data_IF_979136765778
#
_entry.id   IF_979136765778
#
_cell.length_a   1.000
_cell.length_b   1.000
_cell.length_c   1.000
_cell.angle_alpha   90.00
_cell.angle_beta   90.00
_cell.angle_gamma   90.00
#
_symmetry.space_group_name_H-M   'P 1'
#
loop_
_entity.id
_entity.type
_entity.pdbx_description
1 polymer ?
#
# COMPACT_ATOMS: atom_id res chain seq x y z
N UNK A 1 19.16 15.31 -10.83
CA UNK A 1 18.26 14.11 -10.77
C UNK A 1 17.48 14.49 -11.59
N UNK A 2 16.52 13.82 -12.30
CA UNK A 2 15.50 14.46 -13.17
C UNK A 2 14.36 13.00 -13.23
N UNK A 3 13.08 13.07 -13.30
CA UNK A 3 12.05 11.95 -13.55
C UNK A 3 12.38 11.12 -15.01
N UNK A 4 11.65 10.48 -15.13
CA UNK A 4 11.86 10.00 -17.07
C UNK A 4 10.25 9.88 -17.13
N UNK A 5 9.50 10.62 -16.76
CA UNK A 5 8.11 10.23 -16.42
C UNK A 5 7.64 10.83 -17.86
N UNK A 6 7.28 9.94 -18.53
CA UNK A 6 6.93 10.02 -20.64
C UNK A 6 5.13 10.33 -20.28
N UNK A 7 4.67 9.53 -19.80
CA UNK A 7 2.96 9.44 -20.58
C UNK A 7 2.02 8.65 -18.92
N UNK A 8 0.43 9.21 -18.93
CA UNK A 8 0.03 7.96 -18.35
C UNK A 8 -0.21 7.15 -19.24
N UNK A 9 -0.85 5.76 -18.65
CA UNK A 9 -1.32 4.87 -19.47
C UNK A 9 -2.53 4.35 -19.25
N UNK A 10 -3.59 3.65 -19.37
CA UNK A 10 -4.05 2.42 -18.88
C UNK A 10 -3.92 1.57 -19.10
N UNK A 11 -3.92 0.69 -17.67
CA UNK A 11 -3.81 -0.60 -17.74
C UNK A 11 -4.50 -1.50 -18.15
N UNK A 12 -5.84 -1.37 -18.63
CA UNK A 12 -6.84 -2.04 -19.52
C UNK A 12 -6.82 -2.22 -21.11
N UNK A 13 -7.42 -0.61 -21.43
CA UNK A 13 -6.95 0.04 -23.32
C UNK A 13 -6.22 0.05 -23.45
N UNK A 14 -4.56 0.68 -22.88
CA UNK A 14 -3.32 1.38 -23.06
C UNK A 14 -3.84 2.63 -23.45
N UNK A 15 -5.45 3.13 -23.92
CA UNK A 15 -4.83 4.23 -23.86
C UNK A 15 -4.15 5.60 -23.23
N UNK A 16 -3.20 6.25 -23.92
CA UNK A 16 -2.42 7.25 -23.28
C UNK A 16 -3.23 8.55 -23.08
N UNK A 17 -2.82 9.35 -21.85
CA UNK A 17 -2.63 10.44 -21.54
C UNK A 17 -1.94 11.33 -20.97
N UNK A 18 -1.90 12.72 -21.13
CA UNK A 18 -0.68 13.50 -20.77
C UNK A 18 -0.37 13.38 -19.22
N UNK A 19 0.61 13.53 -18.83
CA UNK A 19 1.45 13.03 -17.45
C UNK A 19 1.15 15.04 -16.68
N UNK A 20 1.19 15.73 -17.80
CA UNK A 20 0.88 17.13 -17.17
C UNK A 20 -0.50 17.61 -17.07
N UNK A 21 -1.78 16.77 -17.40
CA UNK A 21 -2.49 16.92 -17.00
C UNK A 21 -3.60 16.26 -15.97
N UNK A 22 -4.41 16.94 -15.27
CA UNK A 22 -5.20 16.15 -13.99
C UNK A 22 -5.83 14.91 -15.13
N UNK A 23 -5.90 14.09 -14.34
CA UNK A 23 -6.18 12.91 -14.87
C UNK A 23 -6.60 11.78 -13.50
N UNK A 24 -7.74 10.95 -13.35
CA UNK A 24 -7.94 10.56 -12.67
C UNK A 24 -8.30 8.37 -13.11
N UNK A 25 -9.34 7.96 -13.15
CA UNK A 25 -9.36 6.88 -14.33
C UNK A 25 -9.32 7.33 -15.37
N UNK A 26 -9.02 6.00 -16.52
CA UNK A 26 -9.09 5.92 -17.55
C UNK A 26 -10.64 6.79 -17.95
N UNK A 27 -10.79 7.54 -18.79
CA UNK A 27 -11.69 8.83 -19.89
C UNK A 27 -12.65 7.59 -20.43
N UNK A 28 -11.97 6.28 -21.01
CA UNK A 28 -12.89 5.47 -21.99
C UNK A 28 -13.04 4.30 -20.97
N UNK A 29 -12.62 3.72 -20.56
CA UNK A 29 -12.89 2.79 -20.01
C UNK A 29 -13.08 2.35 -18.42
N UNK A 30 -12.84 3.24 -18.10
CA UNK A 30 -13.23 3.93 -16.01
C UNK A 30 -11.87 2.98 -15.39
N UNK A 31 -10.79 2.45 -15.97
CA UNK A 31 -9.90 1.41 -15.40
C UNK A 31 -8.54 2.25 -14.98
N UNK A 32 -7.69 2.11 -14.28
CA UNK A 32 -6.50 2.45 -13.89
C UNK A 32 -5.57 2.72 -14.89
N UNK A 33 -4.87 4.38 -14.40
CA UNK A 33 -3.75 4.41 -14.89
C UNK A 33 -2.44 4.47 -14.62
N UNK A 34 -1.50 3.78 -15.03
CA UNK A 34 -0.11 3.52 -14.77
C UNK A 34 0.58 5.22 -15.24
N UNK A 35 1.60 5.24 -14.18
CA UNK A 35 2.54 6.17 -14.68
C UNK A 35 3.86 5.60 -15.42
N UNK A 36 4.31 5.86 -16.96
CA UNK A 36 5.26 5.32 -17.46
C UNK A 36 6.12 6.25 -17.64
N UNK A 37 7.50 5.15 -17.99
CA UNK A 37 8.30 5.90 -17.73
C UNK A 37 9.29 5.40 -18.87
N UNK A 38 10.24 6.40 -19.97
CA UNK A 38 11.41 6.17 -20.67
C UNK A 38 12.65 5.04 -20.02
N UNK A 39 12.37 3.93 -19.53
CA UNK A 39 13.11 2.83 -19.36
C UNK A 39 14.09 2.66 -20.20
N UNK A 40 14.20 2.96 -21.40
CA UNK A 40 15.08 3.02 -22.38
C UNK A 40 16.75 3.65 -21.49
N UNK A 41 16.10 4.68 -21.59
CA UNK A 41 17.26 6.02 -21.44
C UNK A 41 17.08 5.93 -20.21
N UNK A 42 16.18 5.32 -18.78
CA UNK A 42 16.95 5.16 -17.41
C UNK A 42 18.15 3.59 -17.32
N UNK A 43 17.91 2.87 -18.43
CA UNK A 43 18.85 1.59 -17.89
C UNK A 43 19.98 2.26 -18.78
N UNK A 44 20.21 3.25 -19.53
CA UNK A 44 21.61 3.55 -20.20
C UNK A 44 22.39 4.57 -19.12
N UNK A 45 21.21 5.34 -18.56
CA UNK A 45 22.11 6.32 -17.47
C UNK A 45 21.84 6.15 -15.64
N UNK A 46 20.95 5.22 -15.72
CA UNK A 46 20.99 5.09 -14.31
C UNK A 46 21.50 3.92 -13.44
N UNK A 47 22.33 4.25 -12.62
CA UNK A 47 23.41 3.17 -12.56
C UNK A 47 22.66 2.61 -10.77
N UNK A 48 22.80 1.58 -10.54
CA UNK A 48 22.96 1.05 -8.92
C UNK A 48 24.04 1.96 -7.71
N UNK A 49 24.89 2.53 -7.92
CA UNK A 49 25.72 3.36 -7.47
C UNK A 49 25.61 4.40 -7.33
N UNK A 50 24.51 5.14 -7.88
CA UNK A 50 24.00 6.39 -8.04
C UNK A 50 23.12 6.57 -6.66
N UNK A 51 22.82 5.35 -6.08
CA UNK A 51 22.24 5.90 -5.15
C UNK A 51 22.76 5.95 -3.61
N UNK A 52 24.29 6.01 -4.01
CA UNK A 52 24.91 6.05 -2.68
C UNK A 52 24.79 7.58 -2.23
N UNK A 53 24.75 7.56 -1.18
CA UNK A 53 25.15 9.05 -0.38
C UNK A 53 23.57 9.64 -0.76
N UNK A 54 22.42 9.08 -1.78
CA UNK A 54 21.22 10.15 -1.45
C UNK A 54 20.60 9.73 -0.21
N UNK A 55 19.41 10.85 0.13
CA UNK A 55 19.11 10.60 1.74
C UNK A 55 18.00 9.21 1.20
N UNK A 56 17.55 8.62 3.05
CA UNK A 56 17.23 7.61 2.90
C UNK A 56 15.53 7.70 3.12
N UNK A 57 15.20 8.24 2.17
CA UNK A 57 13.35 8.28 1.46
C UNK A 57 13.18 7.45 0.07
N UNK A 58 11.65 7.87 0.06
CA UNK A 58 11.16 7.23 -1.22
C UNK A 58 11.49 8.04 -2.88
N UNK A 59 11.75 9.09 -2.22
CA UNK A 59 12.67 10.12 -3.11
C UNK A 59 14.26 9.93 -4.02
N UNK A 60 14.61 9.05 -2.92
CA UNK A 60 16.09 8.47 -3.74
C UNK A 60 15.68 7.59 -5.41
N UNK A 61 14.70 7.26 -5.58
CA UNK A 61 13.96 6.50 -6.54
C UNK A 61 13.32 7.54 -7.91
N UNK A 62 14.01 9.16 -8.16
CA UNK A 62 13.20 10.17 -8.44
C UNK A 62 13.31 9.82 -10.02
N UNK A 63 14.07 9.15 -10.41
CA UNK A 63 14.13 8.89 -12.07
C UNK A 63 12.87 8.03 -12.23
N UNK A 64 12.44 7.32 -11.69
CA UNK A 64 11.08 6.69 -12.14
C UNK A 64 10.14 7.00 -10.65
N UNK A 65 9.56 8.51 -10.18
CA UNK A 65 8.88 8.99 -9.88
C UNK A 65 7.89 9.26 -10.81
N UNK A 66 6.85 10.13 -10.12
CA UNK A 66 5.91 10.90 -11.21
C UNK A 66 5.76 12.30 -10.78
N UNK A 67 7.19 13.10 -10.67
CA UNK A 67 6.98 14.39 -10.47
C UNK A 67 8.33 15.02 -10.99
N UNK A 68 8.30 15.74 -12.24
CA UNK A 68 8.84 16.34 -13.31
C UNK A 68 10.37 17.21 -12.49
N UNK A 69 10.10 18.08 -11.36
CA UNK A 69 10.53 18.62 -10.30
C UNK A 69 10.72 18.96 -9.62
N UNK A 70 12.01 18.46 -8.47
CA UNK A 70 12.20 18.20 -7.67
C UNK A 70 11.58 19.20 -6.69
N UNK A 71 11.41 20.22 -6.66
CA UNK A 71 10.57 21.70 -5.86
C UNK A 71 9.16 21.05 -5.70
N UNK A 72 8.77 20.49 -6.83
CA UNK A 72 7.23 19.62 -6.05
C UNK A 72 7.05 18.99 -5.19
N UNK A 73 8.19 18.23 -4.86
CA UNK A 73 8.49 17.21 -3.56
C UNK A 73 7.98 17.61 -2.13
N UNK A 74 7.19 16.61 -2.15
CA UNK A 74 6.27 17.00 -0.79
C UNK A 74 6.45 15.58 0.28
N UNK A 75 7.32 15.56 1.28
CA UNK A 75 8.13 14.53 1.51
C UNK A 75 8.05 14.91 3.24
N UNK A 76 7.91 13.80 4.12
CA UNK A 76 8.06 13.74 5.79
C UNK A 76 9.16 12.70 5.79
N UNK A 77 9.90 12.16 5.14
CA UNK A 77 10.71 11.26 5.25
C UNK A 77 10.66 9.90 5.09
N UNK A 78 9.44 9.52 4.63
CA UNK A 78 8.86 8.06 4.34
C UNK A 78 9.84 7.23 3.34
N UNK A 79 10.00 6.08 3.73
CA UNK A 79 10.81 5.32 2.98
C UNK A 79 12.10 4.87 3.96
N UNK A 80 12.82 3.94 3.32
CA UNK A 80 14.23 3.52 4.18
C UNK A 80 13.70 2.44 5.49
N UNK A 81 12.29 1.88 5.03
CA UNK A 81 11.93 1.07 6.37
C UNK A 81 12.19 -0.07 6.70
N UNK A 82 12.61 -0.85 8.24
CA UNK A 82 13.69 -1.98 8.37
C UNK A 82 12.90 -2.54 7.58
N UNK A 83 13.91 -3.93 7.42
CA UNK A 83 14.12 -5.24 6.82
C UNK A 83 14.08 -5.89 8.03
N UNK A 84 13.73 -6.71 8.65
CA UNK A 84 13.47 -7.15 10.07
C UNK A 84 13.85 -8.54 9.79
N UNK A 85 14.79 -9.32 10.42
CA UNK A 85 14.82 -10.73 10.57
C UNK A 85 13.78 -10.91 11.76
N UNK A 86 13.21 -11.71 11.54
CA UNK A 86 11.87 -12.45 12.40
C UNK A 86 12.27 -14.07 13.09
N UNK A 87 13.46 -13.68 13.64
CA UNK A 87 14.70 -15.36 14.42
C UNK A 87 13.90 -15.66 14.97
N UNK A 88 12.92 -15.12 16.20
CA UNK A 88 11.95 -16.16 17.41
C UNK A 88 10.63 -16.58 16.40
N UNK A 89 10.42 -15.92 15.42
CA UNK A 89 8.86 -16.55 15.28
C UNK A 89 9.34 -17.66 13.89
N UNK A 90 11.13 -17.22 13.43
CA UNK A 90 11.54 -17.87 12.30
C UNK A 90 12.28 -19.63 13.10
N UNK A 91 12.23 -19.33 14.02
CA UNK A 91 12.78 -20.67 14.69
C UNK A 91 11.75 -22.05 15.50
N UNK A 92 10.42 -20.96 15.30
CA UNK A 92 8.98 -21.73 15.79
C UNK A 92 8.64 -22.86 14.35
N UNK A 93 8.99 -22.41 13.83
CA UNK A 93 9.05 -23.11 12.43
C UNK A 93 10.37 -23.86 11.34
N UNK A 94 11.21 -23.90 12.08
CA UNK A 94 12.77 -24.05 11.48
C UNK A 94 12.54 -23.17 10.46
N UNK A 95 12.16 -22.13 10.13
CA UNK A 95 12.13 -21.21 9.22
C UNK A 95 13.44 -20.45 9.62
N UNK A 96 14.65 -19.90 8.17
CA UNK A 96 15.93 -19.37 8.62
C UNK A 96 15.32 -18.05 7.91
N UNK A 97 14.40 -17.76 6.74
CA UNK A 97 14.80 -16.58 5.98
C UNK A 97 13.50 -16.17 6.02
N UNK A 98 12.73 -15.78 7.38
CA UNK A 98 11.86 -15.22 7.70
C UNK A 98 11.58 -13.70 8.26
N UNK A 99 11.17 -12.60 7.05
CA UNK A 99 11.56 -11.38 6.99
C UNK A 99 10.26 -10.73 7.48
N UNK A 100 10.29 -9.20 8.32
CA UNK A 100 9.12 -8.68 8.82
C UNK A 100 9.17 -7.35 7.77
N UNK A 101 8.75 -6.72 6.64
CA UNK A 101 9.51 -5.55 6.44
C UNK A 101 8.02 -4.64 6.65
N UNK A 102 8.88 -3.47 7.82
CA UNK A 102 7.99 -2.67 8.78
C UNK A 102 7.68 -1.23 8.47
N UNK A 103 6.30 -1.41 7.47
CA UNK A 103 5.78 0.12 7.28
C UNK A 103 5.55 0.92 8.39
N UNK A 104 5.07 0.45 9.33
CA UNK A 104 4.85 1.12 10.71
C UNK A 104 5.47 1.88 11.37
N UNK A 105 6.92 2.44 10.63
CA UNK A 105 7.53 3.44 10.90
C UNK A 105 7.67 4.63 9.99
N UNK A 106 6.82 4.66 9.04
CA UNK A 106 6.90 5.99 8.12
C UNK A 106 6.51 6.99 9.18
N UNK A 107 6.40 8.26 8.63
CA UNK A 107 5.87 9.39 9.52
C UNK A 107 4.50 9.69 10.14
N UNK A 108 3.33 8.79 9.12
CA UNK A 108 2.06 8.76 9.91
C UNK A 108 1.76 7.68 10.16
N UNK A 109 2.96 6.42 10.48
CA UNK A 109 2.58 4.85 11.40
C UNK A 109 2.20 3.98 10.57
N UNK A 110 1.95 4.37 9.02
CA UNK A 110 1.47 3.30 7.98
C UNK A 110 2.07 3.51 6.67
N UNK A 111 2.40 2.48 6.13
CA UNK A 111 2.86 2.74 4.37
C UNK A 111 2.04 3.73 3.37
N UNK A 112 0.83 3.93 4.12
CA UNK A 112 0.16 4.95 3.48
C UNK A 112 0.82 6.29 2.65
N UNK A 113 1.80 6.47 4.21
CA UNK A 113 2.93 7.72 3.63
C UNK A 113 3.03 7.64 2.28
N UNK A 114 4.10 6.60 1.63
CA UNK A 114 4.73 6.58 0.50
C UNK A 114 3.92 6.96 -0.47
N UNK A 115 2.27 6.37 -0.99
CA UNK A 115 1.05 6.61 -1.59
C UNK A 115 1.00 8.34 -1.76
N UNK A 116 0.89 8.78 -0.34
CA UNK A 116 0.01 10.09 -0.20
C UNK A 116 1.14 11.17 -0.57
N UNK A 117 2.77 10.61 -0.47
CA UNK A 117 4.04 11.55 -0.84
C UNK A 117 3.24 12.11 -2.18
N UNK A 118 3.54 10.97 -3.10
CA UNK A 118 3.61 10.82 -4.21
C UNK A 118 2.41 11.42 -4.80
N UNK A 119 1.41 11.20 -4.26
CA UNK A 119 -0.22 11.69 -5.49
C UNK A 119 0.09 12.99 -4.49
N UNK A 120 0.69 13.93 -3.10
CA UNK A 120 0.09 15.54 -3.20
C UNK A 120 1.25 16.07 -3.89
N UNK A 121 2.58 15.19 -4.21
CA UNK A 121 3.74 16.05 -4.83
C UNK A 121 3.13 16.52 -6.38
N UNK A 122 2.52 15.34 -6.70
CA UNK A 122 1.68 15.76 -8.40
C UNK A 122 0.91 16.53 -8.03
N UNK A 123 0.01 16.38 -7.36
CA UNK A 123 -1.06 17.61 -7.00
C UNK A 123 -0.30 18.97 -6.98
N UNK A 124 0.77 18.93 -6.33
CA UNK A 124 1.51 20.66 -6.23
C UNK A 124 1.98 20.60 -7.49
N UNK A 125 2.65 19.91 -8.56
CA UNK A 125 2.99 19.70 -9.73
C UNK A 125 1.96 20.33 -10.61
N UNK A 126 0.69 19.98 -10.35
CA UNK A 126 -0.48 20.07 -11.31
C UNK A 126 -1.40 21.43 -11.00
N UNK A 127 -0.48 22.03 -9.93
CA UNK A 127 -1.60 22.86 -9.60
C UNK A 127 -2.94 23.10 -8.68
N UNK A 128 -2.74 21.62 -7.93
CA UNK A 128 -4.01 21.73 -7.48
C UNK A 128 -3.94 22.20 -5.97
N UNK A 129 -4.77 22.74 -5.65
CA UNK A 129 -5.07 23.08 -3.97
C UNK A 129 -5.62 23.12 -2.94
N UNK A 130 -6.44 22.08 -3.83
CA UNK A 130 -7.45 21.59 -2.39
C UNK A 130 -7.93 19.82 -2.72
N UNK A 131 -7.74 19.01 -1.61
CA UNK A 131 -7.57 17.50 -2.24
C UNK A 131 -8.86 16.95 -1.29
N UNK A 132 -9.54 16.07 -1.81
CA UNK A 132 -9.75 15.55 -0.85
C UNK A 132 -10.06 13.44 -0.88
N UNK A 133 -10.41 13.24 0.06
CA UNK A 133 -10.62 11.47 0.41
C UNK A 133 -11.36 11.04 1.42
N UNK A 134 -12.64 10.00 0.65
CA UNK A 134 -13.18 9.20 1.46
C UNK A 134 -12.41 7.91 2.23
N UNK A 135 -12.18 7.87 3.12
CA UNK A 135 -11.26 7.07 3.75
C UNK A 135 -11.51 6.84 5.29
N UNK A 136 -12.09 5.93 6.21
CA UNK A 136 -12.10 5.48 7.78
C UNK A 136 -10.84 5.18 8.18
N UNK A 137 -9.74 5.09 7.62
CA UNK A 137 -8.41 4.86 7.83
C UNK A 137 -7.30 5.60 7.38
N UNK A 138 -6.30 4.97 7.90
CA UNK A 138 -4.45 5.44 7.84
C UNK A 138 -4.08 6.12 6.66
N UNK A 139 -5.23 6.17 5.02
CA UNK A 139 -5.03 6.97 4.20
C UNK A 139 -5.57 8.20 4.59
N UNK A 140 -6.57 8.91 5.22
CA UNK A 140 -7.07 10.17 5.67
C UNK A 140 -6.10 11.04 6.41
N UNK A 141 -5.56 9.70 7.27
CA UNK A 141 -4.19 10.62 8.21
C UNK A 141 -3.11 10.74 7.22
N UNK A 142 -2.60 9.85 6.53
CA UNK A 142 -1.59 10.62 5.62
C UNK A 142 -2.12 11.41 4.55
N UNK A 143 -3.12 11.56 4.00
CA UNK A 143 -3.67 13.21 3.07
C UNK A 143 -3.42 14.17 4.20
N UNK A 144 -3.88 14.09 5.10
CA UNK A 144 -4.10 15.08 5.98
C UNK A 144 -2.42 15.75 6.50
N UNK A 145 -1.78 15.01 6.84
CA UNK A 145 -0.22 15.39 6.78
C UNK A 145 0.51 15.78 5.62
N UNK A 146 0.06 15.55 4.93
CA UNK A 146 1.30 15.47 3.38
C UNK A 146 0.01 16.70 2.54
N UNK A 147 -1.09 16.95 2.91
CA UNK A 147 -1.87 18.17 2.17
C UNK A 147 -1.47 19.41 3.33
N UNK A 148 -1.16 19.48 4.79
CA UNK A 148 -0.77 20.18 5.45
C UNK A 148 0.63 20.46 5.11
N UNK A 149 1.70 19.62 5.52
CA UNK A 149 3.01 19.84 4.69
C UNK A 149 3.71 20.61 3.48
N UNK A 150 1.58 20.54 2.06
CA UNK A 150 2.11 20.42 1.30
C UNK A 150 1.20 22.32 1.33
N UNK A 151 0.32 22.97 2.38
CA UNK A 151 -0.41 23.94 2.25
C UNK A 151 -1.20 23.95 1.64
N UNK A 152 -2.14 22.66 1.18
CA UNK A 152 -3.22 22.62 0.71
C UNK A 152 -4.45 22.47 1.65
N UNK A 153 -6.13 22.78 0.84
CA UNK A 153 -7.11 22.34 1.45
C UNK A 153 -7.21 20.76 1.78
N UNK A 154 -7.82 20.40 2.73
CA UNK A 154 -8.10 19.37 2.83
C UNK A 154 -9.32 18.69 3.22
N UNK A 155 -9.83 18.00 2.61
CA UNK A 155 -11.07 17.27 3.01
C UNK A 155 -11.03 15.72 3.09
N UNK A 156 -11.80 15.40 4.28
CA UNK A 156 -11.55 14.24 4.93
C UNK A 156 -13.11 13.47 5.28
N UNK A 157 -13.49 12.63 4.53
CA UNK A 157 -14.83 12.06 4.57
C UNK A 157 -15.06 10.95 5.51
N UNK A 158 -15.48 10.55 6.83
CA UNK A 158 -14.91 9.47 7.21
C UNK A 158 -16.32 9.30 7.69
N UNK A 159 -16.87 7.42 8.19
CA UNK A 159 -17.75 7.29 8.90
C UNK A 159 -17.95 7.27 10.30
N UNK A 160 -19.36 7.53 11.03
CA UNK A 160 -18.96 8.13 12.44
C UNK A 160 -18.18 6.56 13.01
N UNK A 161 -18.15 5.75 12.67
CA UNK A 161 -17.80 4.40 13.44
C UNK A 161 -16.03 4.17 13.18
N UNK A 162 -15.64 5.60 12.48
CA UNK A 162 -14.37 5.28 12.22
C UNK A 162 -13.03 5.48 13.49
N UNK A 163 -12.19 4.17 13.94
CA UNK A 163 -11.56 4.63 14.87
C UNK A 163 -11.02 6.37 15.36
N UNK A 164 -11.13 6.40 16.49
CA UNK A 164 -11.08 7.49 16.62
C UNK A 164 -9.59 8.37 16.85
N UNK A 165 -8.24 7.36 16.71
CA UNK A 165 -7.25 7.31 16.31
C UNK A 165 -7.20 8.30 15.15
N UNK A 166 -7.93 7.74 13.97
CA UNK A 166 -7.60 8.46 12.70
C UNK A 166 -8.26 10.01 12.86
N UNK A 167 -9.71 9.85 13.67
CA UNK A 167 -10.57 10.95 13.54
C UNK A 167 -9.88 12.32 14.30
N UNK A 168 -8.86 12.14 15.29
CA UNK A 168 -7.51 12.77 15.77
C UNK A 168 -6.93 13.79 14.83
N UNK A 169 -6.16 12.37 14.26
CA UNK A 169 -4.89 13.21 13.17
C UNK A 169 -5.72 13.55 12.20
N UNK A 170 -6.50 13.27 11.24
CA UNK A 170 -7.27 14.45 10.30
C UNK A 170 -7.46 16.11 11.09
N UNK A 171 -8.04 15.82 12.52
CA UNK A 171 -8.09 17.32 12.90
C UNK A 171 -6.85 17.97 13.18
N UNK A 172 -6.06 17.26 13.94
CA UNK A 172 -4.83 18.07 14.35
C UNK A 172 -3.50 18.36 13.13
N UNK A 173 -4.10 17.30 11.84
CA UNK A 173 -3.56 18.04 10.48
C UNK A 173 -4.00 19.30 10.33
N UNK A 174 -5.51 19.58 10.31
CA UNK A 174 -6.00 20.75 10.23
C UNK A 174 -6.80 20.36 8.83
N UNK A 175 -7.37 19.60 8.90
CA UNK A 175 -8.19 19.05 7.58
C UNK A 175 -9.55 19.59 8.10
N UNK A 176 -10.46 19.16 6.87
CA UNK A 176 -12.16 19.15 7.13
C UNK A 176 -12.58 17.65 7.09
N UNK A 177 -13.07 17.85 8.15
CA UNK A 177 -13.54 16.53 8.95
C UNK A 177 -14.97 16.23 8.41
N UNK A 178 -15.17 15.42 7.40
CA UNK A 178 -16.89 15.58 7.39
C UNK A 178 -16.67 14.02 7.61
N UNK A 179 -18.26 13.98 8.98
CA UNK A 179 -18.74 13.09 9.48
C UNK A 179 -19.76 12.47 8.38
N UNK A 180 -20.12 11.29 8.29
CA UNK A 180 -20.88 10.74 7.77
C UNK A 180 -21.68 9.50 8.33
N UNK A 181 -23.08 9.30 8.44
CA UNK A 181 -23.82 8.22 8.58
C UNK A 181 -23.88 7.02 7.89
N UNK A 182 -22.68 6.23 8.09
CA UNK A 182 -22.74 5.42 7.61
C UNK A 182 -21.37 4.52 7.01
N UNK A 183 -21.36 3.73 6.20
CA UNK A 183 -19.98 3.15 5.74
C UNK A 183 -19.16 4.28 4.30
N UNK A 184 -17.77 3.69 4.37
CA UNK A 184 -16.77 4.41 3.32
C UNK A 184 -18.12 4.79 1.93
N UNK A 185 -18.37 3.81 1.58
CA UNK A 185 -19.29 4.34 0.02
C UNK A 185 -19.90 5.21 -0.12
N UNK A 186 -20.92 5.45 1.28
CA UNK A 186 -21.27 6.87 1.20
C UNK A 186 -20.67 8.16 1.61
N UNK A 187 -19.40 7.65 2.37
CA UNK A 187 -18.21 8.86 2.36
C UNK A 187 -17.89 9.20 1.43
N UNK A 188 -17.80 8.36 0.14
CA UNK A 188 -17.36 8.68 -1.19
C UNK A 188 -18.58 9.63 -2.05
N UNK A 189 -19.89 8.43 -2.12
CA UNK A 189 -21.08 9.61 -2.75
C UNK A 189 -21.29 10.63 -2.14
N UNK A 190 -20.79 10.89 -0.75
CA UNK A 190 -20.84 12.28 -0.62
C UNK A 190 -19.96 13.24 -0.94
N UNK A 191 -18.74 12.97 -1.28
CA UNK A 191 -17.61 13.65 -1.86
C UNK A 191 -18.02 13.74 -3.14
N UNK A 192 -18.56 12.80 -3.78
CA UNK A 192 -19.51 13.25 -5.15
C UNK A 192 -20.36 13.97 -5.04
N UNK A 193 -21.15 14.15 -4.52
CA UNK A 193 -22.29 14.87 -4.34
C UNK A 193 -22.24 16.47 -3.63
N UNK A 194 -20.90 16.75 -3.01
CA UNK A 194 -20.43 18.02 -2.75
C UNK A 194 -20.35 19.17 -3.74
N UNK A 195 -20.45 18.68 -4.94
CA UNK A 195 -20.22 19.98 -6.37
C UNK A 195 -19.12 20.69 -6.38
N UNK A 196 -18.12 20.52 -5.06
CA UNK A 196 -16.87 21.02 -5.32
C UNK A 196 -15.87 20.64 -6.18
N UNK A 197 -14.38 21.22 -6.59
CA UNK A 197 -13.84 20.42 -7.72
C UNK A 197 -12.80 20.60 -6.84
N UNK A 198 -13.05 19.39 -5.85
CA UNK A 198 -11.56 18.77 -4.52
C UNK A 198 -11.02 17.78 -5.91
N UNK A 199 -9.27 17.45 -5.57
CA UNK A 199 -9.22 16.35 -6.32
C UNK A 199 -9.45 14.88 -5.62
N UNK A 200 -9.80 14.26 -5.91
CA UNK A 200 -10.17 12.95 -5.15
C UNK A 200 -9.06 11.95 -5.27
N UNK A 201 -8.31 11.71 -4.19
CA UNK A 201 -7.29 11.15 -3.95
C UNK A 201 -7.62 9.88 -3.69
N UNK A 202 -8.70 9.26 -3.60
CA UNK A 202 -9.09 8.10 -3.34
C UNK A 202 -8.00 7.05 -3.90
N UNK A 203 -8.17 5.67 -3.33
CA UNK A 203 -7.25 4.48 -3.94
C UNK A 203 -7.32 4.46 -4.71
N UNK A 204 -6.16 4.40 -6.14
CA UNK A 204 -5.84 4.29 -7.35
C UNK A 204 -7.31 4.80 -8.27
N UNK A 205 -7.77 5.76 -7.79
CA UNK A 205 -8.70 6.87 -8.59
C UNK A 205 -7.91 7.47 -9.31
N UNK A 206 -6.71 8.23 -8.56
CA UNK A 206 -5.46 8.79 -9.08
C UNK A 206 -4.57 8.15 -9.27
N UNK A 207 -3.65 8.50 -10.54
CA UNK A 207 -2.40 7.22 -11.41
C UNK A 207 -1.19 7.25 -10.23
N UNK A 208 -1.28 8.47 -9.05
CA UNK A 208 0.55 8.64 -8.38
C UNK A 208 0.77 7.96 -7.11
N UNK A 209 -0.56 7.55 -6.44
CA UNK A 209 -0.41 6.71 -5.13
C UNK A 209 0.40 5.12 -5.55
N UNK A 210 0.29 4.57 -6.80
CA UNK A 210 0.91 3.55 -6.90
C UNK A 210 1.93 3.85 -6.93
N UNK A 211 2.75 5.18 -7.79
CA UNK A 211 4.30 4.83 -7.67
C UNK A 211 4.83 5.30 -6.44
N UNK A 212 4.36 6.01 -5.22
CA UNK A 212 4.66 5.38 -4.05
C UNK A 212 4.63 4.23 -3.56
N UNK A 213 3.67 3.76 -3.89
CA UNK A 213 4.07 2.13 -3.55
C UNK A 213 4.55 1.54 -4.01
N UNK A 214 5.13 1.39 -5.30
CA UNK A 214 6.10 0.94 -6.20
C UNK A 214 7.60 1.15 -5.01
N UNK A 215 7.72 1.88 -4.71
CA UNK A 215 9.00 2.26 -3.81
C UNK A 215 8.82 1.47 -3.04
N UNK A 216 7.94 0.36 -2.08
CA UNK A 216 8.17 -0.83 -1.61
C UNK A 216 9.04 -1.84 -2.11
N UNK A 217 8.63 -2.12 -3.25
CA UNK A 217 9.53 -3.20 -4.51
C UNK A 217 10.73 -2.72 -4.59
N UNK A 218 11.04 -1.73 -4.88
CA UNK A 218 12.22 -1.03 -5.07
C UNK A 218 13.43 -1.23 -3.95
N UNK A 219 13.16 -0.69 -2.60
CA UNK A 219 13.34 -0.61 -1.49
C UNK A 219 13.97 -2.17 -0.99
N UNK A 220 12.54 -3.04 -1.16
CA UNK A 220 12.84 -4.38 -0.91
C UNK A 220 13.90 -5.23 -1.87
N UNK A 221 13.89 -4.96 -2.86
CA UNK A 221 14.90 -5.19 -4.28
C UNK A 221 16.33 -4.77 -3.88
N UNK A 222 16.46 -3.62 -2.81
CA UNK A 222 17.59 -3.14 -2.81
C UNK A 222 18.06 -3.47 -1.18
N UNK A 223 17.30 -4.16 -0.83
CA UNK A 223 17.90 -4.41 0.92
C UNK A 223 18.27 -6.34 0.60
N UNK A 224 17.38 -6.68 -0.15
CA UNK A 224 17.61 -8.01 -0.85
C UNK A 224 19.39 -8.24 -1.47
N UNK A 225 19.50 -6.75 -2.15
CA UNK A 225 21.02 -6.98 -2.93
C UNK A 225 20.77 -7.39 -4.11
N UNK A 226 19.76 -6.80 -4.82
CA UNK A 226 18.60 -6.64 -5.93
C UNK A 226 18.45 -8.47 -6.11
N UNK A 227 18.36 -9.17 -5.46
CA UNK A 227 17.69 -10.40 -5.83
C UNK A 227 16.27 -10.40 -5.07
N UNK A 228 14.77 -10.87 -5.77
CA UNK A 228 14.00 -10.90 -5.10
C UNK A 228 13.42 -12.00 -3.91
N UNK A 229 13.18 -11.87 -2.53
CA UNK A 229 12.34 -13.15 -1.97
C UNK A 229 11.50 -13.91 -3.02
N UNK A 230 11.69 -15.21 -1.95
CA UNK A 230 10.81 -16.42 -3.38
C UNK A 230 9.54 -16.34 -2.34
N UNK A 231 8.92 -15.75 -1.69
CA UNK A 231 7.52 -14.65 -0.94
C UNK A 231 7.58 -13.89 -0.62
N UNK A 232 5.99 -12.73 -0.82
CA UNK A 232 5.78 -12.38 -0.41
C UNK A 232 4.53 -12.09 0.35
N UNK A 233 4.14 -11.98 1.58
CA UNK A 233 2.89 -12.15 2.30
C UNK A 233 2.23 -10.94 2.73
N UNK A 234 1.02 -10.45 1.77
CA UNK A 234 1.37 -9.03 1.63
C UNK A 234 -0.32 -8.52 2.36
N UNK A 235 -0.78 -8.05 3.41
CA UNK A 235 -2.51 -8.34 3.69
C UNK A 235 -3.39 -6.66 2.22
N UNK A 236 -4.12 -7.79 2.22
CA UNK A 236 -5.24 -6.97 0.78
C UNK A 236 -6.19 -6.20 1.45
N UNK A 237 -6.20 -5.01 1.44
CA UNK A 237 -7.49 -3.83 0.95
C UNK A 237 -7.58 -3.92 -0.33
N UNK A 238 -7.31 -2.49 -0.31
CA UNK A 238 -7.39 -1.76 -2.11
C UNK A 238 -6.64 -2.42 -2.96
N UNK A 239 -5.23 -3.09 -2.49
CA UNK A 239 -4.54 -3.91 -3.47
C UNK A 239 -3.33 -2.63 -3.75
N UNK A 240 -3.35 -1.70 -3.53
CA UNK A 240 -2.14 -0.53 -4.11
C UNK A 240 -0.80 -0.98 -3.61
N UNK A 241 -0.60 -1.55 -2.88
CA UNK A 241 0.52 -2.55 -2.45
C UNK A 241 1.42 -3.59 -3.36
N UNK A 242 0.37 -4.60 -3.46
CA UNK A 242 0.70 -5.79 -4.47
C UNK A 242 0.76 -4.79 -5.90
N UNK A 243 0.25 -4.24 -6.56
CA UNK A 243 0.24 -3.44 -7.84
C UNK A 243 1.32 -2.86 -7.86
N UNK A 244 1.82 -1.76 -6.82
CA UNK A 244 3.63 -1.33 -6.76
C UNK A 244 4.45 -2.14 -7.08
N UNK A 245 4.23 -2.69 -5.91
CA UNK A 245 5.94 -4.03 -5.79
C UNK A 245 6.23 -4.67 -7.59
N UNK A 246 4.76 -5.56 -7.74
CA UNK A 246 4.77 -6.02 -9.34
C UNK A 246 5.05 -5.19 -10.03
N UNK A 247 4.93 -3.74 -10.45
CA UNK A 247 5.63 -2.36 -11.22
C UNK A 247 6.71 -2.43 -11.01
N UNK A 248 7.31 -2.40 -9.58
CA UNK A 248 8.66 -2.37 -9.22
C UNK A 248 9.52 -3.24 -9.99
N UNK A 249 9.34 -4.60 -9.86
CA UNK A 249 9.48 -5.22 -10.29
C UNK A 249 10.04 -5.46 -12.07
N UNK A 250 9.23 -5.36 -12.40
CA UNK A 250 8.74 -5.17 -14.18
C UNK A 250 9.49 -3.87 -14.50
N UNK A 251 9.97 -3.20 -13.60
CA UNK A 251 10.69 -2.01 -14.54
C UNK A 251 12.10 -1.88 -13.76
N UNK A 252 12.54 -2.78 -12.90
CA UNK A 252 13.62 -3.30 -12.60
C UNK A 252 14.13 -3.93 -13.36
N UNK A 253 13.73 -5.08 -13.65
CA UNK A 253 13.83 -6.22 -15.20
C UNK A 253 14.33 -5.66 -15.92
N UNK A 254 13.39 -4.27 -16.65
CA UNK A 254 13.12 -3.78 -17.52
C UNK A 254 14.92 -2.93 -17.62
N UNK A 255 15.31 -2.32 -16.82
CA UNK A 255 16.70 -1.82 -16.72
C UNK A 255 17.85 -2.16 -16.25
N UNK A 256 17.53 -3.59 -16.13
CA UNK A 256 18.54 -4.59 -16.29
C UNK A 256 18.86 -4.92 -14.72
N UNK A 257 18.36 -4.42 -13.59
CA UNK A 257 18.86 -3.86 -12.09
C UNK A 257 18.79 -5.84 -11.53
N UNK A 258 17.72 -6.30 -11.61
CA UNK A 258 16.83 -7.56 -11.38
C UNK A 258 17.06 -8.50 -12.83
N UNK A 259 16.95 -10.36 -12.33
CA UNK A 259 16.47 -10.95 -12.93
C UNK A 259 14.75 -10.86 -13.61
N UNK A 260 14.17 -12.28 -13.97
CA UNK A 260 13.26 -12.16 -14.48
C UNK A 260 12.37 -13.11 -13.55
N UNK A 261 13.16 -13.79 -12.75
CA UNK A 261 12.45 -14.47 -11.27
C UNK A 261 11.82 -13.29 -9.99
N UNK A 262 10.63 -13.84 -10.05
CA UNK A 262 9.49 -13.47 -9.52
C UNK A 262 8.98 -13.64 -7.90
N UNK A 263 8.85 -13.03 -6.69
CA UNK A 263 7.96 -13.61 -5.92
C UNK A 263 7.05 -13.98 -6.09
N UNK A 264 6.66 -14.76 -5.34
CA UNK A 264 5.19 -15.45 -4.63
C UNK A 264 4.45 -14.66 -4.30
N UNK A 265 3.29 -13.55 -5.07
CA UNK A 265 2.20 -12.76 -4.67
C UNK A 265 1.30 -13.30 -3.85
N UNK A 266 1.41 -13.09 -2.36
CA UNK A 266 0.40 -13.92 -1.51
C UNK A 266 -0.47 -12.91 -1.06
N UNK A 267 -1.58 -13.37 -1.16
CA UNK A 267 -2.74 -12.15 -0.72
C UNK A 267 -3.64 -12.37 0.39
N UNK A 268 -3.88 -11.77 1.28
CA UNK A 268 -4.34 -12.17 2.69
C UNK A 268 -5.60 -10.88 3.11
N UNK A 269 -6.62 -11.95 3.59
CA UNK A 269 -7.37 -11.02 3.77
C UNK A 269 -8.40 -11.26 4.95
N UNK A 270 -9.22 -10.47 5.48
CA UNK A 270 -10.03 -10.53 6.57
C UNK A 270 -11.13 -11.72 6.40
N UNK A 271 -11.74 -13.14 7.11
CA UNK A 271 -12.62 -13.81 6.63
C UNK A 271 -13.92 -13.03 6.74
N UNK A 272 -14.14 -12.20 7.31
CA UNK A 272 -15.18 -10.92 7.85
C UNK A 272 -15.16 -9.69 6.09
N UNK A 273 -14.35 -9.83 5.70
CA UNK A 273 -13.92 -9.02 4.28
C UNK A 273 -12.96 -9.89 3.11
N UNK A 274 -12.99 -10.61 2.68
CA UNK A 274 -12.54 -11.29 1.45
C UNK A 274 -12.75 -11.41 -0.14
N UNK A 275 -13.28 -10.19 -0.41
CA UNK A 275 -13.37 -10.25 -2.27
C UNK A 275 -12.84 -10.88 -2.94
N UNK A 276 -11.42 -10.72 -3.03
CA UNK A 276 -9.69 -10.83 -3.41
C UNK A 276 -10.09 -12.69 -3.69
N UNK A 277 -9.98 -12.89 -2.17
CA UNK A 277 -9.60 -14.14 -2.12
C UNK A 277 -11.40 -15.34 -2.90
N UNK A 278 -12.16 -14.94 -2.28
CA UNK A 278 -13.47 -15.40 -3.34
C UNK A 278 -13.17 -15.30 -4.69
N UNK A 279 -12.72 -14.02 -4.81
CA UNK A 279 -12.86 -14.25 -7.32
C UNK A 279 -11.62 -15.43 -7.14
N UNK A 280 -10.46 -14.89 -6.74
CA UNK A 280 -9.34 -16.35 -6.93
C UNK A 280 -9.76 -17.65 -6.89
N UNK A 281 -10.44 -17.79 -5.84
CA UNK A 281 -10.56 -19.29 -5.72
C UNK A 281 -11.65 -19.99 -6.62
N UNK A 282 -12.65 -18.74 -7.24
CA UNK A 282 -13.70 -19.42 -8.30
C UNK A 282 -13.08 -18.72 -9.74
N UNK A 283 -11.90 -18.62 -9.36
CA UNK A 283 -10.94 -18.25 -10.93
C UNK A 283 -11.42 -17.10 -12.04
N UNK A 284 -12.62 -16.08 -11.16
CA UNK A 284 -12.85 -15.05 -11.82
C UNK A 284 -11.86 -14.01 -11.91
N UNK A 285 -12.30 -12.88 -13.35
CA UNK A 285 -11.15 -11.70 -13.54
C UNK A 285 -11.12 -10.86 -12.38
N UNK A 286 -12.69 -10.65 -11.84
CA UNK A 286 -13.21 -9.44 -11.19
C UNK A 286 -14.06 -9.90 -9.56
N UNK A 287 -13.43 -9.26 -8.76
CA UNK A 287 -14.36 -9.44 -7.46
C UNK A 287 -15.73 -8.72 -6.89
N UNK A 288 -16.76 -9.57 -7.10
CA UNK A 288 -17.57 -9.11 -6.26
C UNK A 288 -17.44 -8.25 -5.35
N UNK A 289 -18.85 -7.24 -5.07
CA UNK A 289 -18.72 -6.57 -3.84
C UNK A 289 -19.15 -7.43 -2.69
N UNK A 290 -18.05 -7.60 -1.67
CA UNK A 290 -18.73 -8.14 -0.49
C UNK A 290 -19.41 -7.24 0.53
N UNK A 291 -20.75 -8.11 1.16
CA UNK A 291 -22.04 -7.18 1.53
C UNK A 291 -21.31 -7.39 3.04
N UNK A 292 -21.57 -6.40 4.09
CA UNK A 292 -21.43 -6.12 5.25
C UNK A 292 -20.35 -6.83 5.90
N UNK A 293 -19.24 -6.13 5.35
CA UNK A 293 -17.52 -6.25 5.49
C UNK A 293 -17.24 -5.64 7.27
N UNK A 294 -16.96 -6.54 7.69
CA UNK A 294 -16.71 -6.69 9.04
C UNK A 294 -15.15 -6.99 10.05
N UNK A 295 -14.12 -6.15 10.63
CA UNK A 295 -13.06 -6.89 10.77
C UNK A 295 -12.44 -6.41 11.37
N UNK A 296 -11.62 -6.85 12.69
CA UNK A 296 -10.44 -5.72 13.43
C UNK A 296 -9.11 -5.24 12.80
N UNK A 297 -9.18 -5.69 11.39
CA UNK A 297 -7.95 -4.96 10.80
C UNK A 297 -9.05 -3.96 9.55
N UNK A 298 -8.60 -2.92 9.62
CA UNK A 298 -9.58 -1.46 9.38
C UNK A 298 -8.80 -1.50 7.58
N UNK A 299 -7.45 -1.76 7.56
CA UNK A 299 -6.93 -1.72 6.10
C UNK A 299 -7.14 -2.93 5.18
N UNK A 300 -7.42 -3.46 5.92
CA UNK A 300 -8.34 -4.71 4.98
C UNK A 300 -9.91 -4.71 4.59
N UNK A 301 -10.51 -4.11 5.66
CA UNK A 301 -11.94 -4.08 5.27
C UNK A 301 -12.24 -3.46 4.05
N UNK A 302 -12.23 -3.49 2.68
CA UNK A 302 -12.37 -3.36 1.50
C UNK A 302 -13.17 -3.80 0.71
N UNK A 303 -14.57 -3.98 0.67
CA UNK A 303 -14.97 -4.87 0.06
C UNK A 303 -15.57 -4.85 -1.63
N UNK A 304 -14.67 -3.53 -2.25
CA UNK A 304 -14.55 -3.65 -3.36
C UNK A 304 -13.46 -3.00 -3.46
N UNK A 305 -12.54 -3.14 -5.10
CA UNK A 305 -11.42 -2.32 -5.25
C UNK A 305 -11.44 -2.12 -6.85
N UNK A 306 -10.92 -1.28 -7.08
CA UNK A 306 -10.97 -0.51 -8.26
C UNK A 306 -9.84 -1.64 -9.28
N UNK A 307 -8.96 -2.40 -8.78
CA UNK A 307 -7.83 -2.55 -9.30
C UNK A 307 -7.62 -4.10 -8.90
N UNK A 308 -9.42 -4.70 -8.54
CA UNK A 308 -9.20 -6.40 -8.83
C UNK A 308 -8.83 -7.21 -9.45
N UNK A 309 -8.96 -6.96 -10.62
CA UNK A 309 -8.05 -7.38 -11.94
C UNK A 309 -6.83 -7.41 -11.94
N UNK A 310 -6.08 -6.09 -11.72
CA UNK A 310 -4.95 -6.71 -11.73
C UNK A 310 -4.26 -7.60 -10.35
N UNK A 311 -4.52 -6.94 -8.92
CA UNK A 311 -4.60 -8.12 -7.76
C UNK A 311 -4.58 -9.49 -8.73
N UNK A 312 -5.85 -9.92 -8.85
CA UNK A 312 -6.12 -11.25 -9.43
C UNK A 312 -5.31 -11.64 -10.22
N UNK A 313 -4.04 -10.70 -11.51
CA UNK A 313 -3.47 -11.40 -12.34
C UNK A 313 -2.38 -11.58 -11.71
N UNK A 314 -2.04 -10.49 -11.19
CA UNK A 314 -0.74 -10.50 -10.24
C UNK A 314 -0.76 -11.55 -9.50
N UNK A 315 -1.40 -12.03 -8.44
CA UNK A 315 -1.13 -13.28 -7.79
C UNK A 315 -1.48 -14.67 -8.66
N UNK A 316 -1.82 -14.83 -9.60
CA UNK A 316 -1.67 -15.47 -10.87
C UNK A 316 -0.42 -16.15 -11.43
N UNK A 317 0.26 -14.73 -12.00
CA UNK A 317 1.26 -14.54 -12.67
C UNK A 317 2.31 -15.03 -11.92
N UNK A 318 2.33 -14.84 -10.69
CA UNK A 318 3.65 -14.60 -9.96
C UNK A 318 3.36 -16.24 -8.91
N UNK A 319 2.67 -17.07 -9.80
CA UNK A 319 2.06 -18.56 -8.91
C UNK A 319 2.06 -18.56 -7.64
N UNK A 320 1.35 -17.79 -7.00
CA UNK A 320 0.96 -16.79 -5.36
C UNK A 320 -0.51 -17.60 -5.44
N UNK A 321 -0.76 -16.91 -4.02
CA UNK A 321 -2.58 -17.69 -3.23
C UNK A 321 -2.74 -16.64 -2.68
N UNK A 322 -4.28 -16.73 -2.97
CA UNK A 322 -5.13 -16.01 -1.90
C UNK A 322 -5.52 -16.67 -0.79
N UNK A 323 -5.60 -16.29 0.81
CA UNK A 323 -5.98 -17.15 1.49
C UNK A 323 -6.94 -15.81 2.93
N UNK A 324 -7.73 -16.85 3.78
CA UNK A 324 -8.46 -15.84 5.03
C UNK A 324 -7.61 -16.22 5.90
N UNK A 325 -7.95 -15.36 7.01
CA UNK A 325 -7.21 -15.28 8.26
C UNK A 325 -8.71 -14.79 9.34
N UNK A 326 -8.96 -15.38 10.18
CA UNK A 326 -10.09 -14.89 11.09
C UNK A 326 -9.40 -13.56 11.95
N UNK A 327 -10.53 -12.77 12.70
CA UNK A 327 -9.69 -11.67 13.27
C UNK A 327 -9.36 -12.43 14.74
N UNK A 328 -9.85 -13.36 15.24
CA UNK A 328 -8.88 -14.37 16.23
C UNK A 328 -8.00 -14.53 15.95
N UNK A 329 -6.98 -14.92 14.93
CA UNK A 329 -5.85 -15.53 14.64
C UNK A 329 -4.78 -14.02 14.16
N UNK A 330 -5.44 -13.13 13.41
CA UNK A 330 -5.01 -11.73 13.49
C UNK A 330 -4.78 -11.33 15.07
N UNK A 331 -5.67 -11.22 16.00
CA UNK A 331 -5.46 -10.31 17.35
C UNK A 331 -4.66 -11.86 18.29
N UNK A 332 -4.55 -12.83 18.02
CA UNK A 332 -3.44 -13.84 18.83
C UNK A 332 -2.21 -13.25 18.20
N UNK A 333 -2.04 -13.38 16.77
CA UNK A 333 -0.58 -13.17 15.69
C UNK A 333 0.03 -11.30 16.06
N UNK A 334 -0.88 -10.29 16.81
CA UNK A 334 -0.25 -9.21 17.17
C UNK A 334 0.55 -9.38 17.91
N UNK A 335 -0.24 -10.14 19.14
CA UNK A 335 1.00 -10.97 20.75
C UNK A 335 1.75 -11.23 20.43
N UNK A 336 1.69 -12.17 19.41
CA UNK A 336 3.05 -13.01 18.83
C UNK A 336 4.25 -12.32 18.28
N UNK A 337 4.15 -11.07 17.66
CA UNK A 337 4.82 -10.38 17.30
C UNK A 337 5.15 -9.61 17.85
N UNK A 338 4.59 -9.20 18.66
CA UNK A 338 5.30 -8.13 20.06
C UNK A 338 5.93 -9.20 20.94
N UNK A 339 5.70 -10.02 21.48
CA UNK A 339 6.26 -10.77 22.17
C UNK A 339 7.48 -11.28 21.56
N UNK A 340 7.30 -12.06 20.94
CA UNK A 340 8.33 -12.79 20.13
C UNK A 340 9.64 -11.55 19.55
N UNK A 341 8.89 -11.09 18.42
CA UNK A 341 10.09 -9.72 18.16
C UNK A 341 10.32 -8.41 18.31
N UNK A 342 9.27 -8.40 19.46
CA UNK A 342 9.65 -6.82 19.58
C UNK A 342 8.70 -5.98 18.22
N UNK A 343 7.81 -6.47 17.50
CA UNK A 343 7.15 -5.89 16.74
C UNK A 343 5.84 -5.34 17.18
N UNK A 344 5.58 -4.33 17.37
CA UNK A 344 4.06 -3.63 18.13
C UNK A 344 3.60 -3.93 16.67
N UNK A 345 2.83 -4.77 15.74
CA UNK A 345 2.25 -4.78 14.07
C UNK A 345 1.14 -4.28 14.27
N UNK A 346 0.80 -3.68 13.05
CA UNK A 346 -0.92 -3.44 12.95
C UNK A 346 -1.77 -4.38 13.22
N UNK A 347 -3.12 -4.98 13.07
CA UNK A 347 -3.88 -6.08 12.61
C UNK A 347 -4.02 -6.60 11.17
N UNK A 348 -3.16 -5.59 10.27
CA UNK A 348 -2.87 -6.13 8.99
C UNK A 348 -1.47 -6.78 8.81
N UNK A 349 -0.50 -6.68 9.63
CA UNK A 349 0.75 -7.21 9.49
C UNK A 349 0.09 -7.84 10.17
N UNK A 350 0.10 -8.16 11.47
CA UNK A 350 -0.42 -9.49 12.13
C UNK A 350 -1.48 -10.86 11.05
N UNK A 351 -2.30 -10.32 10.33
CA UNK A 351 -2.50 -10.85 9.47
C UNK A 351 -1.78 -11.69 8.52
N UNK A 352 -0.41 -10.90 7.90
CA UNK A 352 0.41 -11.66 7.11
C UNK A 352 1.46 -12.95 8.04
N UNK A 353 1.46 -12.84 9.41
CA UNK A 353 2.02 -13.65 10.62
C UNK A 353 1.26 -15.00 10.51
N UNK A 354 -0.24 -14.92 10.55
CA UNK A 354 -1.09 -16.10 10.94
C UNK A 354 -1.31 -16.48 9.22
N UNK A 355 -1.50 -15.70 8.40
CA UNK A 355 -1.42 -16.66 6.47
C UNK A 355 -0.32 -17.41 6.46
N UNK A 356 1.10 -17.10 7.64
CA UNK A 356 2.41 -17.84 7.27
C UNK A 356 2.07 -18.80 7.36
N UNK A 357 1.54 -19.10 8.80
CA UNK A 357 1.52 -20.54 9.59
C UNK A 357 0.70 -21.29 8.51
N UNK A 358 -0.52 -20.71 8.29
CA UNK A 358 -1.76 -21.55 7.78
C UNK A 358 -0.93 -22.11 6.38
N UNK A 359 0.10 -21.54 5.62
CA UNK A 359 0.71 -21.99 4.42
C UNK A 359 1.72 -22.60 4.62
N UNK A 360 2.67 -22.82 5.84
CA UNK A 360 3.26 -23.77 6.52
C UNK A 360 2.76 -25.33 6.61
N UNK A 361 1.45 -25.31 7.44
CA UNK A 361 0.80 -26.30 7.57
C UNK A 361 0.08 -26.71 6.54
N UNK A 362 -0.30 -26.39 5.26
CA UNK A 362 -0.83 -26.98 4.29
C UNK A 362 0.62 -26.83 2.97
N UNK A 363 1.72 -27.10 3.31
CA UNK A 363 3.16 -27.16 2.87
C UNK A 363 3.07 -26.37 1.69
N UNK A 364 2.33 -25.17 1.52
CA UNK A 364 2.63 -24.20 0.33
C UNK A 364 3.67 -23.53 0.01
N UNK A 365 3.74 -23.13 1.18
CA UNK A 365 5.63 -22.64 1.99
C UNK A 365 6.27 -23.66 2.48
N UNK A 366 7.64 -23.72 2.50
CA UNK A 366 8.53 -24.11 3.25
C UNK A 366 9.50 -23.78 4.22
N UNK A 367 9.73 -24.05 5.22
CA UNK A 367 10.84 -23.47 5.53
C UNK A 367 11.90 -22.80 5.34
N UNK A 368 12.47 -23.58 4.61
CA UNK A 368 13.98 -22.93 4.11
C UNK A 368 13.15 -21.60 3.02
N UNK A 369 12.66 -21.90 2.49
CA UNK A 369 12.13 -20.28 1.27
C UNK A 369 12.04 -18.76 2.58
N UNK A 370 12.66 -18.08 1.52
CA UNK A 370 12.76 -16.49 1.94
C UNK A 370 11.53 -15.92 1.48
N UNK A 371 11.08 -15.61 3.25
CA UNK A 371 10.13 -15.11 2.80
C UNK A 371 9.74 -13.72 3.64
N UNK A 372 8.89 -12.70 2.88
CA UNK A 372 8.81 -11.45 3.66
C UNK A 372 7.28 -10.78 4.00
N UNK A 373 6.92 -11.03 5.46
CA UNK A 373 6.17 -10.76 5.95
C UNK A 373 6.07 -9.11 5.94
N UNK A 374 4.55 -8.72 5.33
CA UNK A 374 4.63 -7.15 5.23
C UNK A 374 3.74 -6.69 6.39
N UNK A 375 4.26 -5.84 7.23
CA UNK A 375 3.24 -5.10 8.55
C UNK A 375 3.26 -3.66 7.48
N UNK A 376 2.06 -3.59 7.34
CA UNK A 376 1.89 -2.53 6.54
C UNK A 376 1.57 -1.07 7.13
N UNK A 377 1.29 -1.19 8.99
CA UNK A 377 0.98 0.23 10.14
C UNK A 377 1.82 -0.51 11.32
N UNK A 378 1.69 0.23 12.27
CA UNK A 378 1.98 0.45 13.61
C UNK A 378 0.80 0.31 14.67
N UNK A 379 0.77 -1.05 15.54
CA UNK A 379 0.10 -1.36 16.17
C UNK A 379 -0.75 -0.03 16.94
N UNK A 380 -0.07 0.93 17.26
CA UNK A 380 -0.02 1.77 18.44
C UNK A 380 -1.33 2.87 17.23
N UNK A 381 -1.41 2.39 16.41
CA UNK A 381 -2.80 3.49 15.39
C UNK A 381 -4.03 2.71 15.78
N UNK A 382 -4.23 1.54 16.51
CA UNK A 382 -5.36 0.61 17.01
C UNK A 382 -5.14 0.37 18.71
N UNK A 383 -5.04 1.10 19.58
CA UNK A 383 -4.59 1.08 21.00
C UNK A 383 -6.08 -0.24 21.32
N UNK A 384 -7.10 0.45 20.80
CA UNK A 384 -8.14 -0.07 21.65
C UNK A 384 -8.44 -1.76 21.34
N UNK A 385 -7.54 -2.36 20.91
CA UNK A 385 -7.53 -3.80 20.33
C UNK A 385 -6.80 -4.73 21.46
N UNK A 386 -6.23 -3.81 22.12
CA UNK A 386 -5.08 -4.19 23.12
C UNK A 386 -6.21 -4.15 24.63
N UNK A 387 -6.54 -5.22 25.12
CA UNK A 387 -7.04 -5.38 26.67
C UNK A 387 -5.66 -4.69 27.51
N UNK A 388 -6.05 -3.80 28.67
CA UNK A 388 -5.70 -3.41 29.75
C UNK A 388 -5.79 -4.60 31.27
N UNK A 389 -5.21 -4.81 31.66
CA UNK A 389 -5.34 -5.39 32.78
C UNK A 389 -6.62 -4.72 33.47
N UNK A 390 -7.61 -4.93 34.19
CA UNK A 390 -8.94 -4.61 35.35
C UNK A 390 -7.52 -4.56 36.54
N UNK A 391 -7.80 -3.12 37.47
CA UNK A 391 -7.01 -3.20 38.37
C UNK A 391 -7.98 -4.29 39.39
N UNK A 392 -7.22 -4.90 40.05
CA UNK A 392 -7.88 -6.05 40.88
C UNK A 392 -8.01 -5.17 42.48
#
# INVERSE_FOLDING_TARGET
MRSYLTHLECTNCQQQFSAQEIHTLCSDCGKVLFARYDLTSVKEIWKKSDLLGRKNDIWRWFEIMPVLSLENVISLGEGATPLLHAHSLGEIHNAKQLYIKDEGLNPTGSFKARGLSAAVSKAKELGISSIAIPSAGNAAAALAAYGSRAKMEIHVFMPNDTPAMMMREAVVYDANLHLVDGLINQAGQELKASAKNWFDVSTLKEPYRAEGKKTMGLELAEQFNWSLPEAIIYPTGGGTGIVGMWKAFDELEQIGWIGSERPQMISVQSEGCAPIVRAFEKGDSHAELWEDAKTIAPGMRVPVAVADYLMLQIIRESNGTALTVSDAEIHSSIHRMASQEGVFAAPEGAATYAAYEKLLANGHLQPEMSVVLFNTGSGMKTPDLITLPTRT
#
